data_IF_678197172590
#
_entry.id   IF_678197172590
#
_cell.length_a   1.000
_cell.length_b   1.000
_cell.length_c   1.000
_cell.angle_alpha   90.00
_cell.angle_beta   90.00
_cell.angle_gamma   90.00
#
_symmetry.space_group_name_H-M   'P 1'
#
loop_
_entity.id
_entity.type
_entity.pdbx_description
1 polymer ?
#
# COMPACT_ATOMS: atom_id res chain seq x y z
N UNK A 1 -13.58 -20.10 35.61
CA UNK A 1 -14.01 -18.68 35.30
C UNK A 1 -12.52 -17.75 35.93
N UNK A 2 -11.70 -17.79 34.19
CA UNK A 2 -10.85 -16.73 34.27
C UNK A 2 -11.16 -15.70 33.54
N UNK A 3 -11.64 -14.79 34.26
CA UNK A 3 -11.99 -13.56 33.96
C UNK A 3 -10.62 -12.35 33.59
N UNK A 4 -10.83 -11.75 32.67
CA UNK A 4 -10.17 -10.46 32.67
C UNK A 4 -8.82 -10.73 32.75
N UNK A 5 -8.25 -10.19 30.99
CA UNK A 5 -6.99 -10.16 30.72
C UNK A 5 -7.53 -9.28 29.22
N UNK A 6 -8.97 -8.50 29.29
CA UNK A 6 -9.58 -7.89 28.29
C UNK A 6 -8.12 -6.65 27.99
N UNK A 7 -7.23 -6.35 27.75
CA UNK A 7 -6.22 -5.73 27.38
C UNK A 7 -6.57 -5.23 25.59
N UNK A 8 -6.64 -4.18 25.41
CA UNK A 8 -6.68 -3.75 23.96
C UNK A 8 -5.50 -4.20 23.02
N UNK A 9 -4.89 -5.33 23.38
CA UNK A 9 -3.92 -5.87 22.55
C UNK A 9 -3.72 -7.06 22.05
N UNK A 10 -2.98 -7.70 21.19
CA UNK A 10 -3.07 -8.63 19.97
C UNK A 10 -3.27 -9.68 20.89
N UNK A 11 -3.71 -10.88 20.90
CA UNK A 11 -3.19 -12.34 21.02
C UNK A 11 -1.75 -12.65 20.54
N UNK A 12 -1.13 -13.30 21.50
CA UNK A 12 0.51 -13.82 21.01
C UNK A 12 0.22 -14.82 20.21
N UNK A 13 -0.51 -15.57 19.34
CA UNK A 13 -0.98 -16.53 17.98
C UNK A 13 -1.62 -15.15 16.99
N UNK A 14 -2.26 -14.53 17.15
CA UNK A 14 -2.00 -13.47 16.31
C UNK A 14 -1.11 -12.88 15.75
N UNK A 15 -0.17 -12.38 16.20
CA UNK A 15 1.39 -11.56 16.20
C UNK A 15 1.79 -12.47 14.62
N UNK A 16 2.38 -13.20 14.43
CA UNK A 16 2.62 -13.62 13.26
C UNK A 16 2.08 -13.96 12.01
N UNK A 17 0.78 -14.20 12.35
CA UNK A 17 -0.72 -13.04 10.90
C UNK A 17 -0.49 -12.07 10.82
N UNK A 18 -0.10 -11.12 11.64
CA UNK A 18 0.02 -9.67 11.06
C UNK A 18 1.47 -8.89 10.44
N UNK A 19 2.14 -10.03 11.30
CA UNK A 19 3.66 -9.44 10.45
C UNK A 19 3.65 -10.04 8.96
N UNK A 20 2.92 -11.16 8.72
CA UNK A 20 3.06 -11.60 7.56
C UNK A 20 1.66 -10.66 6.87
N UNK A 21 0.97 -10.39 7.28
CA UNK A 21 -0.10 -9.32 6.67
C UNK A 21 0.29 -7.91 6.04
N UNK A 22 1.12 -7.34 7.07
CA UNK A 22 1.86 -6.02 7.42
C UNK A 22 2.98 -6.69 6.01
N UNK A 23 3.22 -7.75 5.88
CA UNK A 23 4.89 -8.08 5.04
C UNK A 23 4.17 -7.75 3.34
N UNK A 24 2.73 -8.41 3.22
CA UNK A 24 2.10 -8.60 1.48
C UNK A 24 2.30 -7.16 1.47
N UNK A 25 1.64 -6.36 2.44
CA UNK A 25 0.95 -5.01 2.10
C UNK A 25 2.08 -4.29 1.76
N UNK A 26 3.20 -4.65 2.55
CA UNK A 26 4.41 -3.68 2.23
C UNK A 26 4.95 -3.86 0.81
N UNK A 27 5.40 -5.13 0.39
CA UNK A 27 5.96 -5.62 -0.88
C UNK A 27 4.86 -4.74 -2.20
N UNK A 28 3.21 -5.01 -1.35
CA UNK A 28 2.56 -4.43 -2.79
C UNK A 28 2.44 -2.68 -2.61
N UNK A 29 2.78 -2.40 -1.61
CA UNK A 29 2.94 -1.04 -1.46
C UNK A 29 4.10 -0.11 -2.44
N UNK A 30 5.22 -1.33 -2.42
CA UNK A 30 6.54 -0.98 -3.37
C UNK A 30 6.42 -1.29 -4.47
N UNK A 31 5.55 -2.38 -4.95
CA UNK A 31 5.05 -2.23 -6.46
C UNK A 31 4.75 -1.43 -7.02
N UNK A 32 3.27 -0.62 -6.32
CA UNK A 32 2.83 -0.31 -6.90
C UNK A 32 3.65 1.27 -7.15
N UNK A 33 4.09 2.19 -5.55
CA UNK A 33 4.54 2.88 -5.84
C UNK A 33 5.89 2.99 -6.51
N UNK A 34 7.08 2.32 -7.05
CA UNK A 34 7.56 2.17 -7.94
C UNK A 34 7.37 2.13 -9.86
N UNK A 35 5.87 1.51 -9.63
CA UNK A 35 5.00 1.67 -11.09
C UNK A 35 4.43 2.86 -11.01
N UNK A 36 4.29 3.49 -10.18
CA UNK A 36 3.55 5.40 -10.25
C UNK A 36 4.72 6.14 -10.61
N UNK A 37 6.21 5.91 -10.34
CA UNK A 37 7.44 6.69 -10.71
C UNK A 37 7.36 6.19 -12.07
N UNK A 38 7.15 4.92 -12.67
CA UNK A 38 7.37 4.56 -13.87
C UNK A 38 6.81 5.24 -15.03
N UNK A 39 4.94 5.08 -14.34
CA UNK A 39 4.43 5.91 -15.38
C UNK A 39 4.06 7.35 -15.58
N UNK A 40 5.00 7.68 -14.07
CA UNK A 40 4.96 9.53 -13.80
C UNK A 40 6.28 9.53 -15.02
N UNK A 41 7.55 9.30 -15.42
CA UNK A 41 8.40 9.08 -15.75
C UNK A 41 7.97 9.17 -17.66
N UNK A 42 7.04 8.18 -17.90
CA UNK A 42 6.19 8.13 -19.38
C UNK A 42 6.07 9.14 -19.94
N UNK A 43 5.14 9.89 -18.47
CA UNK A 43 4.34 10.96 -18.65
C UNK A 43 5.46 12.01 -19.28
N UNK A 44 6.23 12.39 -18.44
CA UNK A 44 7.34 13.32 -18.48
C UNK A 44 8.05 13.42 -20.12
N UNK A 45 8.85 11.83 -20.13
CA UNK A 45 8.96 11.87 -21.48
C UNK A 45 8.40 12.19 -22.57
N UNK A 46 7.16 11.77 -22.48
CA UNK A 46 6.05 12.28 -23.69
C UNK A 46 6.17 14.10 -23.95
N UNK A 47 5.78 14.37 -22.44
CA UNK A 47 5.85 15.79 -22.67
C UNK A 47 7.22 16.83 -23.43
N UNK A 48 8.09 16.04 -22.54
CA UNK A 48 9.52 16.88 -22.72
C UNK A 48 10.52 16.70 -23.45
N UNK A 49 10.12 15.30 -24.68
CA UNK A 49 10.84 14.63 -25.52
C UNK A 49 10.19 14.47 -26.71
N UNK A 50 10.32 15.02 -27.64
CA UNK A 50 9.29 15.10 -29.00
C UNK A 50 9.68 13.80 -29.54
N UNK A 51 10.77 12.90 -29.56
CA UNK A 51 11.23 12.01 -29.94
C UNK A 51 11.05 10.68 -29.27
N UNK A 52 10.69 10.98 -28.45
CA UNK A 52 10.46 9.91 -27.24
C UNK A 52 9.08 9.74 -27.37
N UNK A 53 7.66 10.46 -27.79
CA UNK A 53 6.90 10.26 -27.77
C UNK A 53 5.64 9.05 -28.16
N UNK A 54 6.39 8.13 -29.00
CA UNK A 54 5.84 6.88 -29.35
C UNK A 54 6.21 6.07 -27.69
N UNK A 55 7.20 5.80 -27.64
CA UNK A 55 7.90 5.12 -26.47
C UNK A 55 6.98 5.55 -24.84
N UNK A 56 6.72 7.17 -24.95
CA UNK A 56 6.35 7.11 -23.55
C UNK A 56 4.69 6.87 -23.46
N UNK A 57 4.18 7.12 -24.73
CA UNK A 57 2.33 6.53 -24.97
C UNK A 57 2.79 4.68 -24.55
N UNK A 58 3.21 4.27 -24.99
CA UNK A 58 3.59 2.61 -24.85
C UNK A 58 3.68 2.50 -23.47
N UNK A 59 5.02 2.96 -22.67
CA UNK A 59 5.17 2.75 -21.20
C UNK A 59 3.81 3.79 -20.49
N UNK A 60 3.06 4.79 -20.72
CA UNK A 60 2.16 5.08 -19.95
C UNK A 60 0.83 4.16 -19.71
N UNK A 61 0.32 3.62 -21.41
CA UNK A 61 -0.51 2.81 -21.17
C UNK A 61 -0.60 1.23 -20.69
N UNK A 62 0.84 0.88 -20.90
CA UNK A 62 0.97 -0.41 -20.25
C UNK A 62 1.17 -0.52 -19.15
N UNK A 63 1.72 0.61 -18.14
CA UNK A 63 1.80 0.81 -16.61
C UNK A 63 0.51 0.53 -16.34
N UNK A 64 -0.52 2.08 -17.16
CA UNK A 64 -1.78 2.16 -16.29
C UNK A 64 -2.43 1.55 -16.67
N UNK A 65 -2.29 -0.08 -17.43
CA UNK A 65 -3.45 -1.33 -16.98
C UNK A 65 -3.14 -1.98 -15.87
N UNK A 66 -1.68 -2.11 -15.40
CA UNK A 66 -0.89 -2.82 -15.06
C UNK A 66 -1.16 -2.06 -13.29
N UNK A 67 -0.97 -0.77 -13.02
CA UNK A 67 -1.60 -0.25 -12.03
C UNK A 67 -2.81 -0.55 -11.77
N UNK A 68 -3.89 -0.76 -12.71
CA UNK A 68 -5.44 -0.49 -12.56
C UNK A 68 -5.53 -2.06 -11.34
N UNK A 69 -4.42 -3.22 -11.91
CA UNK A 69 -4.78 -4.66 -11.57
C UNK A 69 -3.95 -4.31 -10.34
N UNK A 70 -3.02 -3.87 -9.87
CA UNK A 70 -2.21 -4.04 -8.75
C UNK A 70 -2.73 -3.10 -7.93
N UNK A 71 -3.10 -1.75 -8.20
CA UNK A 71 -4.09 -1.26 -7.00
C UNK A 71 -5.33 -2.00 -6.42
N UNK A 72 -6.03 -2.95 -7.28
CA UNK A 72 -6.90 -3.59 -6.62
C UNK A 72 -6.33 -4.60 -5.77
N UNK A 73 -5.42 -5.14 -5.71
CA UNK A 73 -4.23 -6.09 -5.15
C UNK A 73 -4.05 -5.58 -3.61
N UNK A 74 -3.43 -4.14 -3.99
CA UNK A 74 -3.11 -3.04 -2.76
C UNK A 74 -4.42 -2.63 -2.07
N UNK A 75 -5.39 -2.78 -2.53
CA UNK A 75 -6.69 -2.39 -1.40
C UNK A 75 -7.40 -3.99 -0.67
N UNK A 76 -6.82 -5.00 -1.23
CA UNK A 76 -7.66 -6.25 -0.65
C UNK A 76 -6.01 -6.57 0.37
N UNK A 77 -4.89 -5.93 0.02
CA UNK A 77 -4.12 -6.14 1.09
C UNK A 77 -4.29 -5.67 2.42
N UNK A 78 -4.17 -4.07 1.67
CA UNK A 78 -4.39 -3.15 2.81
C UNK A 78 -5.64 -3.74 3.73
N UNK A 79 -6.89 -3.64 3.15
CA UNK A 79 -8.32 -4.29 3.51
C UNK A 79 -7.84 -5.51 4.77
N UNK A 80 -6.99 -6.56 4.10
CA UNK A 80 -6.61 -7.93 4.81
C UNK A 80 -6.08 -7.06 6.00
N UNK A 81 -4.73 -6.85 6.22
CA UNK A 81 -4.11 -6.11 7.32
C UNK A 81 -5.08 -5.36 8.20
N UNK A 82 -6.01 -4.48 8.15
CA UNK A 82 -6.32 -3.08 8.83
C UNK A 82 -7.31 -4.15 8.94
N UNK A 83 -8.08 -5.00 8.77
CA UNK A 83 -9.24 -5.81 9.28
C UNK A 83 -8.44 -6.70 10.71
N UNK A 84 -7.24 -6.99 10.60
CA UNK A 84 -6.45 -7.62 11.48
C UNK A 84 -6.05 -7.05 12.74
N UNK A 85 -5.62 -5.59 12.40
CA UNK A 85 -5.07 -4.09 13.25
C UNK A 85 -6.33 -3.51 13.57
N UNK A 86 -7.23 -3.63 13.52
CA UNK A 86 -8.96 -2.85 13.59
C UNK A 86 -8.14 -1.48 13.09
N UNK A 87 -7.88 -1.16 11.73
CA UNK A 87 -7.39 -0.01 11.51
C UNK A 87 -9.42 0.80 11.48
N UNK A 88 -9.52 1.59 11.18
CA UNK A 88 -10.66 3.18 11.00
C UNK A 88 -11.02 3.01 9.75
N UNK A 89 -12.03 3.47 9.56
CA UNK A 89 -12.67 3.44 7.68
C UNK A 89 -11.80 4.54 7.21
N UNK A 90 -10.94 5.48 7.73
CA UNK A 90 -10.34 6.72 7.65
C UNK A 90 -8.86 6.50 7.01
N UNK A 91 -7.92 5.24 7.75
CA UNK A 91 -7.01 4.57 7.08
C UNK A 91 -7.00 3.84 6.08
N UNK A 92 -8.42 3.15 5.64
CA UNK A 92 -8.66 2.40 4.59
C UNK A 92 -8.92 3.49 3.12
N UNK A 93 -9.52 4.52 3.40
CA UNK A 93 -9.34 5.61 2.63
C UNK A 93 -8.43 6.47 2.16
N UNK A 94 -6.87 6.44 3.47
CA UNK A 94 -6.01 7.41 3.10
C UNK A 94 -5.24 6.40 2.22
N UNK A 95 -5.03 5.31 2.37
CA UNK A 95 -4.45 4.02 1.94
C UNK A 95 -4.92 3.94 -0.24
N UNK A 96 -6.11 4.33 -0.16
CA UNK A 96 -7.03 4.15 -1.26
C UNK A 96 -6.39 5.79 -2.25
N UNK A 97 -6.35 6.68 -1.51
CA UNK A 97 -5.98 8.11 -1.95
C UNK A 97 -4.08 7.77 -2.32
N UNK A 98 -3.41 7.25 -1.29
CA UNK A 98 -1.94 6.96 -1.50
C UNK A 98 -1.46 6.05 -2.49
N UNK A 99 -2.39 5.64 -3.12
CA UNK A 99 -2.64 4.56 -4.33
C UNK A 99 -2.63 5.60 -5.63
N UNK A 100 -3.25 6.76 -5.98
CA UNK A 100 -3.28 7.82 -6.36
C UNK A 100 -2.84 8.14 -7.16
N UNK A 101 -1.80 8.44 -5.57
CA UNK A 101 -0.88 10.02 -5.90
C UNK A 101 0.58 9.22 -5.46
N UNK A 102 1.62 9.66 -6.97
CA UNK A 102 2.80 9.35 -6.73
C UNK A 102 4.19 9.58 -5.49
N UNK A 103 4.66 8.77 -4.82
CA UNK A 103 5.22 8.79 -3.47
C UNK A 103 4.45 8.87 -2.36
N UNK A 104 3.17 9.02 -2.44
CA UNK A 104 2.11 8.82 -1.01
C UNK A 104 2.25 7.27 -0.73
N UNK A 105 2.35 6.28 -1.66
CA UNK A 105 2.29 4.64 -1.40
C UNK A 105 3.25 4.67 -0.47
N UNK A 106 4.61 4.84 -0.12
CA UNK A 106 5.79 5.12 0.48
C UNK A 106 5.59 5.69 1.45
N UNK A 107 4.63 6.80 2.21
CA UNK A 107 4.65 7.05 3.28
C UNK A 107 3.43 6.61 3.98
N UNK A 108 2.38 6.12 3.02
CA UNK A 108 1.02 4.73 3.03
C UNK A 108 2.05 3.82 4.43
N UNK A 109 3.08 3.24 3.49
CA UNK A 109 3.73 1.94 4.55
C UNK A 109 4.78 2.74 5.01
N UNK A 110 5.16 3.81 5.23
CA UNK A 110 5.95 3.92 6.31
C UNK A 110 4.98 4.39 7.99
N UNK A 111 3.78 4.81 7.70
CA UNK A 111 2.77 4.85 8.66
C UNK A 111 2.33 3.68 9.23
N UNK A 112 1.91 3.04 7.91
CA UNK A 112 1.62 1.31 8.68
C UNK A 112 2.19 0.79 9.24
N UNK A 113 3.27 0.53 8.94
CA UNK A 113 4.56 -0.23 9.63
C UNK A 113 4.91 0.27 10.90
N UNK A 114 4.80 1.93 11.04
CA UNK A 114 4.83 2.57 12.38
C UNK A 114 3.47 2.36 13.23
N UNK A 115 2.59 2.67 12.90
CA UNK A 115 1.18 2.39 13.94
C UNK A 115 1.17 0.47 14.12
N UNK A 116 1.28 -0.66 13.14
CA UNK A 116 1.65 -1.54 13.43
C UNK A 116 2.75 -2.11 14.54
N UNK A 117 3.94 -1.56 14.51
CA UNK A 117 4.68 -1.80 15.31
C UNK A 117 4.19 -0.88 16.74
N UNK A 118 3.82 0.02 16.70
CA UNK A 118 3.42 0.31 18.37
C UNK A 118 2.24 -0.57 18.79
N UNK A 119 1.07 -0.80 18.09
CA UNK A 119 -0.01 -1.82 18.43
C UNK A 119 0.75 -3.09 18.89
N UNK A 120 2.27 -3.37 18.42
CA UNK A 120 2.68 -4.57 18.59
C UNK A 120 3.47 -4.88 19.88
N UNK A 121 3.72 -3.51 20.05
CA UNK A 121 4.49 -3.03 21.38
C UNK A 121 3.85 -2.98 22.63
N UNK A 122 2.66 -2.32 22.43
CA UNK A 122 1.77 -1.71 23.70
C UNK A 122 0.83 -3.17 24.07
#
# INVERSE_FOLDING_TARGET
MSEQAEGVGFDAEDVPGIKGALLRYRIMAWVVGVLLVVLITGTVLRLFVPSQILLGQQLVKSTGVLHGWLYMVLLITAYDLGRRVKWSLKWFLAIMFAGTVPFLSFVAEHFATKDVRAKLAA
#
